data_IF_019793687789
#
_entry.id   IF_019793687789
#
_cell.length_a   1.000
_cell.length_b   1.000
_cell.length_c   1.000
_cell.angle_alpha   90.00
_cell.angle_beta   90.00
_cell.angle_gamma   90.00
#
_symmetry.space_group_name_H-M   'P 1'
#
loop_
_entity.id
_entity.type
_entity.pdbx_description
1 polymer ?
#
# COMPACT_ATOMS: atom_id res chain seq x y z
N UNK A 1 44.61 24.85 -15.23
CA UNK A 1 43.50 24.34 -15.13
C UNK A 1 42.51 23.37 -14.39
N UNK A 2 41.38 23.68 -13.32
CA UNK A 2 41.09 23.69 -12.67
C UNK A 2 40.36 22.62 -12.84
N UNK A 3 39.69 20.86 -12.73
CA UNK A 3 39.43 19.84 -12.35
C UNK A 3 38.52 20.32 -11.66
N UNK A 4 37.27 20.16 -11.85
CA UNK A 4 36.62 20.11 -10.90
C UNK A 4 36.13 19.25 -10.42
N UNK A 5 36.15 18.74 -9.24
CA UNK A 5 35.89 17.41 -8.40
C UNK A 5 34.31 17.25 -8.55
N UNK A 6 33.65 17.05 -9.22
CA UNK A 6 32.33 16.72 -9.61
C UNK A 6 31.98 15.76 -8.39
N UNK A 7 32.25 16.00 -6.80
CA UNK A 7 32.13 15.31 -5.92
C UNK A 7 30.49 14.64 -5.90
N UNK A 8 30.09 13.15 -6.56
CA UNK A 8 29.18 12.74 -6.31
C UNK A 8 28.60 12.92 -5.23
N UNK A 9 27.38 13.51 -5.40
CA UNK A 9 26.17 13.79 -4.21
C UNK A 9 25.82 12.70 -3.81
N UNK A 10 25.95 12.11 -2.76
CA UNK A 10 25.25 11.23 -2.37
C UNK A 10 23.86 11.15 -2.83
N UNK A 11 22.99 9.75 -2.72
CA UNK A 11 21.63 9.44 -2.89
C UNK A 11 20.33 10.10 -1.89
N UNK A 12 20.78 11.45 -1.29
CA UNK A 12 19.54 12.32 -1.00
C UNK A 12 18.73 12.57 -1.94
N UNK A 13 17.90 11.58 -2.40
CA UNK A 13 16.40 11.53 -2.81
C UNK A 13 16.32 12.63 -2.37
N UNK A 14 15.96 13.72 -3.02
CA UNK A 14 15.13 15.02 -2.88
C UNK A 14 13.95 14.53 -2.38
N UNK A 15 13.58 14.46 -1.26
CA UNK A 15 12.36 13.78 -1.03
C UNK A 15 11.39 14.96 -1.30
N UNK A 16 10.35 14.28 -1.89
CA UNK A 16 9.25 15.25 -2.53
C UNK A 16 8.33 15.70 -1.18
N UNK A 17 7.74 17.06 -1.44
CA UNK A 17 7.19 17.77 -1.19
C UNK A 17 6.15 17.31 -0.26
N UNK A 18 6.06 17.74 0.67
CA UNK A 18 4.13 17.50 1.46
C UNK A 18 3.46 17.82 0.68
N UNK A 19 3.49 18.94 -0.34
CA UNK A 19 2.53 19.40 -1.01
C UNK A 19 1.88 18.67 -1.99
N UNK A 20 3.02 17.62 -2.67
CA UNK A 20 2.60 16.14 -3.56
C UNK A 20 2.04 15.42 -2.64
N UNK A 21 2.26 15.23 -1.74
CA UNK A 21 2.19 13.90 -0.41
C UNK A 21 1.06 14.20 -0.77
N UNK A 22 0.26 15.51 0.25
CA UNK A 22 -1.19 15.29 0.27
C UNK A 22 -1.90 15.24 -1.10
N UNK A 23 -2.05 15.43 -2.23
CA UNK A 23 -2.67 14.97 -3.37
C UNK A 23 -2.62 13.36 -3.51
N UNK A 24 -1.91 12.86 -3.05
CA UNK A 24 -1.72 11.66 -2.98
C UNK A 24 -2.71 10.70 -2.61
N UNK A 25 -2.32 11.09 -0.90
CA UNK A 25 -3.23 10.98 0.00
C UNK A 25 -4.31 11.06 -0.19
N UNK A 26 -4.95 12.24 -0.35
CA UNK A 26 -6.44 12.19 -0.98
C UNK A 26 -7.18 11.78 -2.12
N UNK A 27 -5.73 11.09 -2.67
CA UNK A 27 -6.01 10.02 -3.98
C UNK A 27 -6.46 8.56 -3.39
N UNK A 28 -5.71 8.00 -2.15
CA UNK A 28 -5.28 7.25 -2.05
C UNK A 28 -6.76 6.68 -0.75
N UNK A 29 -6.66 8.07 -0.30
CA UNK A 29 -8.01 7.51 0.41
C UNK A 29 -9.51 7.87 -0.33
N UNK A 30 -9.99 8.30 -1.57
CA UNK A 30 -10.94 8.36 -2.20
C UNK A 30 -10.85 6.78 -2.58
N UNK A 31 -9.98 5.99 -3.21
CA UNK A 31 -9.68 4.75 -3.94
C UNK A 31 -10.36 3.63 -2.62
N UNK A 32 -10.15 3.74 -0.93
CA UNK A 32 -9.95 2.98 -0.22
C UNK A 32 -11.39 3.23 0.10
N UNK A 33 -12.32 4.14 0.11
CA UNK A 33 -13.51 4.86 0.18
C UNK A 33 -14.54 4.34 -0.79
N UNK A 34 -13.82 3.45 -2.08
CA UNK A 34 -14.61 3.14 -3.37
C UNK A 34 -15.03 1.94 -2.62
N UNK A 35 -14.29 0.93 -1.88
CA UNK A 35 -14.09 -0.43 -1.69
C UNK A 35 -14.36 -0.64 -0.60
N UNK A 36 -14.66 0.80 0.47
CA UNK A 36 -15.52 0.13 1.70
C UNK A 36 -17.05 0.37 1.45
N UNK A 37 -17.73 0.53 0.46
CA UNK A 37 -19.19 0.51 0.09
C UNK A 37 -19.57 -0.76 -0.38
N UNK A 38 -20.65 -1.07 -0.07
CA UNK A 38 -21.57 -2.70 -0.54
C UNK A 38 -20.81 -2.94 -1.39
N UNK A 39 -20.88 -4.23 -1.71
CA UNK A 39 -19.79 -5.10 -2.60
C UNK A 39 -20.41 -4.92 -4.41
N UNK A 40 -20.92 -4.06 -4.44
CA UNK A 40 -20.88 -3.83 -5.85
C UNK A 40 -20.46 -3.41 -6.72
N UNK A 41 -19.38 -4.00 -7.82
CA UNK A 41 -19.26 -3.70 -8.80
C UNK A 41 -17.50 -3.35 -8.99
N UNK A 42 -16.47 -4.74 -7.90
CA UNK A 42 -15.07 -5.00 -8.63
C UNK A 42 -14.93 -6.16 -8.76
N UNK A 43 -14.75 -6.92 -9.84
CA UNK A 43 -14.26 -8.00 -10.53
C UNK A 43 -12.94 -8.24 -9.97
N UNK A 44 -12.65 -8.69 -9.00
CA UNK A 44 -11.16 -9.32 -8.55
C UNK A 44 -10.91 -8.28 -7.12
N UNK A 45 -10.60 -9.50 -6.25
CA UNK A 45 -9.88 -9.18 -4.88
C UNK A 45 -9.13 -8.01 -4.85
N UNK A 46 -9.22 -7.09 -3.81
CA UNK A 46 -8.31 -5.69 -3.79
C UNK A 46 -7.14 -6.24 -3.77
N UNK A 47 -6.23 -5.74 -4.44
CA UNK A 47 -4.95 -5.93 -3.95
C UNK A 47 -4.15 -5.15 -3.54
N UNK A 48 -4.77 -5.66 -2.03
CA UNK A 48 -4.21 -5.20 -0.40
C UNK A 48 -2.60 -4.65 -0.63
N UNK A 49 -1.70 -5.91 -1.16
CA UNK A 49 -0.54 -5.88 -1.22
C UNK A 49 0.00 -4.80 -1.95
N UNK A 50 -0.45 -4.75 -2.80
CA UNK A 50 -0.16 -3.29 -3.76
C UNK A 50 0.22 -2.09 -3.10
N UNK A 51 -1.29 -1.99 -2.91
CA UNK A 51 -1.45 -0.28 -1.98
C UNK A 51 -0.57 0.02 -0.54
N UNK A 52 -0.56 -1.60 0.29
CA UNK A 52 0.34 -1.25 1.57
C UNK A 52 1.59 -1.01 0.96
N UNK A 53 2.39 -1.52 0.10
CA UNK A 53 3.37 -1.36 -0.29
C UNK A 53 3.72 0.75 -0.82
N UNK A 54 2.47 1.14 -1.74
CA UNK A 54 2.52 2.28 -2.32
C UNK A 54 2.56 3.32 -1.24
N UNK A 55 1.82 3.02 0.21
CA UNK A 55 1.34 3.71 0.95
C UNK A 55 2.72 3.82 2.13
N UNK A 56 3.45 2.72 1.96
CA UNK A 56 5.22 2.89 2.85
C UNK A 56 5.81 3.17 2.06
N UNK A 57 5.84 3.58 0.67
CA UNK A 57 6.30 4.29 -0.29
C UNK A 57 6.36 5.82 -0.18
N UNK A 58 5.19 6.47 0.61
CA UNK A 58 4.60 7.63 1.21
C UNK A 58 5.88 8.34 2.16
N UNK A 59 5.63 7.41 3.34
CA UNK A 59 7.19 7.61 4.29
C UNK A 59 8.74 7.56 3.86
N UNK A 60 8.72 7.00 2.77
CA UNK A 60 10.17 7.06 2.47
C UNK A 60 10.33 7.96 1.13
N UNK A 61 9.40 8.16 0.10
CA UNK A 61 9.41 9.50 -1.06
C UNK A 61 9.28 10.96 -0.66
N UNK A 62 8.52 11.25 0.69
CA UNK A 62 8.10 12.27 0.86
C UNK A 62 8.32 13.21 2.29
N UNK A 63 8.92 14.10 2.50
CA UNK A 63 8.92 14.60 4.01
C UNK A 63 7.40 15.07 4.36
N UNK A 64 6.79 14.21 4.76
CA UNK A 64 5.66 14.32 5.42
C UNK A 64 5.11 15.14 6.66
N UNK A 65 4.48 15.77 6.85
CA UNK A 65 4.12 16.10 7.99
C UNK A 65 3.38 15.37 8.99
N UNK A 66 3.25 16.12 10.49
CA UNK A 66 2.74 15.38 11.64
C UNK A 66 1.16 14.27 10.78
N UNK A 67 0.51 15.32 10.38
CA UNK A 67 -1.14 15.00 10.54
C UNK A 67 -0.64 13.99 8.81
N UNK A 68 0.13 14.04 8.31
CA UNK A 68 0.13 13.21 7.09
C UNK A 68 0.94 11.88 7.63
N UNK A 69 1.67 11.84 8.06
CA UNK A 69 2.05 10.73 8.46
C UNK A 69 0.74 9.53 9.62
N UNK A 70 -0.22 10.68 10.53
CA UNK A 70 -1.40 10.25 11.07
C UNK A 70 -2.08 9.50 9.58
N UNK A 71 -2.43 10.12 8.81
CA UNK A 71 -3.46 9.95 7.63
C UNK A 71 -2.61 8.40 6.62
N UNK A 72 -1.18 8.30 6.73
CA UNK A 72 -0.74 6.99 6.14
C UNK A 72 -1.24 5.69 7.57
N UNK A 73 -0.62 6.37 8.51
CA UNK A 73 -0.70 5.26 9.51
C UNK A 73 -2.13 4.51 9.62
N UNK A 74 -3.26 5.62 9.58
CA UNK A 74 -4.88 5.39 8.99
C UNK A 74 -4.83 4.33 8.03
N UNK A 75 -4.51 4.61 6.57
CA UNK A 75 -4.55 3.92 5.53
C UNK A 75 -3.96 2.41 5.82
N UNK A 76 -2.81 2.22 6.21
CA UNK A 76 -2.23 1.28 6.67
C UNK A 76 -2.92 0.32 7.30
N UNK A 77 -3.98 0.70 8.59
CA UNK A 77 -5.16 -0.17 9.58
C UNK A 77 -6.16 -0.08 8.45
N UNK A 78 -6.45 0.71 7.88
CA UNK A 78 -7.59 0.19 6.88
C UNK A 78 -7.48 -0.60 5.98
N UNK A 79 -6.32 -0.75 5.31
CA UNK A 79 -5.83 -2.17 4.72
C UNK A 79 -5.53 -3.10 5.11
N UNK A 80 -5.22 -2.96 6.44
CA UNK A 80 -4.65 -4.77 7.12
C UNK A 80 -6.58 -5.36 7.29
N UNK A 81 -7.51 -4.28 8.08
CA UNK A 81 -8.84 -4.56 7.99
C UNK A 81 -9.56 -5.12 6.43
N UNK A 82 -9.12 -4.41 5.54
CA UNK A 82 -9.95 -5.12 4.57
C UNK A 82 -8.98 -5.94 4.16
N UNK A 83 -7.68 -6.34 4.42
CA UNK A 83 -7.22 -8.19 3.98
C UNK A 83 -7.61 -8.89 4.77
N UNK A 84 -7.98 -8.77 5.95
CA UNK A 84 -8.62 -9.89 6.53
C UNK A 84 -10.22 -10.03 6.82
N UNK A 85 -10.71 -8.75 6.26
CA UNK A 85 -12.22 -9.38 5.70
C UNK A 85 -12.39 -9.71 4.37
N UNK A 86 -11.70 -9.71 3.17
CA UNK A 86 -10.70 -9.92 2.16
C UNK A 86 -10.74 -11.95 2.01
N UNK A 87 -9.66 -11.93 3.20
CA UNK A 87 -9.21 -13.17 3.67
C UNK A 87 -10.48 -13.99 4.26
N UNK A 88 -11.25 -13.51 5.30
CA UNK A 88 -12.68 -14.26 5.84
C UNK A 88 -13.61 -14.41 4.69
N UNK A 89 -14.01 -13.61 3.66
CA UNK A 89 -14.95 -13.62 2.46
C UNK A 89 -14.44 -14.25 1.64
N UNK A 90 -13.22 -14.70 1.35
CA UNK A 90 -12.62 -15.94 0.22
C UNK A 90 -11.40 -16.34 0.91
N UNK A 91 -12.14 -17.31 1.95
CA UNK A 91 -10.86 -18.61 2.59
C UNK A 91 -10.56 -19.37 0.86
N UNK A 92 -9.35 -19.19 0.63
CA UNK A 92 -8.87 -19.96 -0.59
C UNK A 92 -8.92 -21.21 0.14
N UNK A 93 -9.51 -22.15 -0.45
CA UNK A 93 -10.05 -23.49 -0.47
C UNK A 93 -8.84 -24.14 -0.41
N UNK A 94 -8.18 -24.31 0.56
CA UNK A 94 -6.86 -24.82 0.76
C UNK A 94 -7.14 -26.62 1.14
N UNK A 95 -8.11 -26.94 0.34
CA UNK A 95 -8.62 -28.57 0.80
C UNK A 95 -8.27 -29.68 -0.33
N UNK A 96 -7.61 -29.33 -1.48
CA UNK A 96 -7.14 -30.42 -2.55
C UNK A 96 -6.26 -31.31 -2.14
N UNK A 97 -5.35 -31.19 -1.12
CA UNK A 97 -3.60 -31.66 -1.25
C UNK A 97 -4.26 -32.97 -0.38
N UNK A 98 -4.98 -33.29 0.68
CA UNK A 98 -5.11 -34.54 1.69
C UNK A 98 -5.74 -35.32 1.86
N UNK A 99 -6.67 -35.32 0.89
CA UNK A 99 -7.50 -36.80 0.84
C UNK A 99 -7.16 -37.70 -0.77
N UNK A 100 -6.28 -37.66 -1.40
CA UNK A 100 -5.62 -38.59 -2.33
C UNK A 100 -4.29 -40.13 -1.74
N UNK A 101 -4.30 -39.92 -0.72
CA UNK A 101 -3.15 -40.65 -0.13
C UNK A 101 -3.39 -41.97 1.04
N UNK A 102 -5.07 -42.28 1.32
CA UNK A 102 -5.65 -42.93 2.04
C UNK A 102 -6.21 -43.96 1.06
N UNK A 103 -5.96 -44.08 0.15
CA UNK A 103 -6.89 -45.58 -0.86
C UNK A 103 -5.62 -46.09 -1.91
N UNK A 104 -4.47 -47.15 -0.78
CA UNK A 104 -3.08 -47.68 -1.41
C UNK A 104 -3.35 -49.24 -1.11
#
# INVERSE_FOLDING_TARGET
MKKGIDAAIPEFRQRRTAQLAESELRHLELILASYAGPPDVAPGRFPTGYWDKRIAQLDADYDLVPSQCHRVASLQRKLALLDNALDSAYPESHEDAQNRRAAA
#
